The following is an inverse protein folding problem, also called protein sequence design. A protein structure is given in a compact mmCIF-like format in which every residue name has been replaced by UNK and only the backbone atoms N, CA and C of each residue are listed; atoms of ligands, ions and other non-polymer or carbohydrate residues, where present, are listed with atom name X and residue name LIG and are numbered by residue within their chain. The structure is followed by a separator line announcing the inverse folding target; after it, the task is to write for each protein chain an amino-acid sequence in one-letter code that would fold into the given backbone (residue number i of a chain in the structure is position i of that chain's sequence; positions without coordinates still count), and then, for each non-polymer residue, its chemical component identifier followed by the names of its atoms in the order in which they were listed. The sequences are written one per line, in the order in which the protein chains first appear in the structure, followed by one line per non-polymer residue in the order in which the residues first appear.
data_IF_555796633117
#
_entry.id   IF_555796633117
#
_cell.length_a   1.000
_cell.length_b   1.000
_cell.length_c   1.000
_cell.angle_alpha   90.00
_cell.angle_beta   90.00
_cell.angle_gamma   90.00
#
_symmetry.space_group_name_H-M   'P 1'
#
loop_
_entity.id
_entity.type
_entity.pdbx_description
1 polymer ?
#
# COMPACT_ATOMS: atom_id res chain seq x y z
N UNK A 1 2.91 -29.60 20.90
CA UNK A 1 2.03 -29.66 19.74
C UNK A 1 0.84 -29.19 20.60
N UNK A 2 0.05 -27.94 20.07
CA UNK A 2 -1.13 -27.38 20.64
C UNK A 2 -2.40 -27.52 19.81
N UNK A 3 -2.61 -28.60 19.27
CA UNK A 3 -3.85 -29.29 18.91
C UNK A 3 -4.67 -30.18 19.43
N UNK A 4 -5.79 -29.32 19.67
CA UNK A 4 -6.75 -30.27 20.37
C UNK A 4 -8.10 -30.97 19.52
N UNK A 5 -8.09 -30.95 18.47
CA UNK A 5 -8.69 -31.79 17.72
C UNK A 5 -8.24 -32.75 16.65
N UNK A 6 -9.16 -33.73 16.15
CA UNK A 6 -8.44 -34.63 15.13
C UNK A 6 -7.54 -34.91 14.39
N UNK A 7 -6.67 -35.27 14.19
CA UNK A 7 -5.50 -35.28 13.08
C UNK A 7 -5.66 -35.13 11.87
N UNK A 8 -6.25 -33.76 11.17
CA UNK A 8 -6.38 -33.97 9.69
C UNK A 8 -5.12 -34.06 8.58
N UNK A 9 -4.06 -34.51 9.07
CA UNK A 9 -3.20 -34.38 7.81
C UNK A 9 -2.72 -35.69 7.02
N UNK A 10 -4.17 -36.24 7.42
CA UNK A 10 -4.00 -37.60 5.85
C UNK A 10 -5.04 -37.07 5.20
N UNK A 11 -6.30 -36.50 5.51
CA UNK A 11 -7.61 -35.91 4.50
C UNK A 11 -7.60 -35.51 3.08
N UNK A 12 -6.42 -34.62 3.53
CA UNK A 12 -6.20 -33.49 1.85
C UNK A 12 -4.96 -34.20 1.05
N UNK A 13 -4.00 -35.38 1.53
CA UNK A 13 -3.34 -36.11 0.36
C UNK A 13 -4.01 -36.43 -1.24
N UNK A 14 -5.42 -36.84 -1.04
CA UNK A 14 -5.88 -37.23 -2.08
C UNK A 14 -6.71 -36.58 -3.00
N UNK A 15 -6.73 -35.28 -3.06
CA UNK A 15 -7.43 -34.40 -4.22
C UNK A 15 -6.70 -33.21 -4.43
N UNK A 16 -5.55 -33.29 -4.68
CA UNK A 16 -4.64 -32.67 -5.19
C UNK A 16 -3.23 -33.36 -5.48
N UNK A 17 -2.98 -33.67 -6.33
CA UNK A 17 -1.81 -34.12 -7.01
C UNK A 17 -0.46 -33.29 -7.05
N UNK A 18 -0.23 -32.56 -6.02
CA UNK A 18 0.91 -31.86 -5.84
C UNK A 18 1.36 -31.45 -4.43
N UNK A 19 2.87 -32.51 -4.45
CA UNK A 19 3.79 -32.61 -3.14
C UNK A 19 3.16 -34.24 -2.67
N UNK A 20 4.61 -35.19 -2.92
CA UNK A 20 4.78 -36.47 -2.44
C UNK A 20 5.00 -35.81 -0.58
N UNK A 21 4.52 -37.49 -0.39
CA UNK A 21 4.86 -37.42 1.09
C UNK A 21 4.48 -36.37 2.10
N UNK A 22 3.22 -37.60 3.05
CA UNK A 22 2.71 -37.06 3.78
C UNK A 22 3.59 -35.89 5.14
N UNK A 23 3.44 -34.75 5.30
CA UNK A 23 3.94 -33.79 6.27
C UNK A 23 3.32 -33.95 7.33
N UNK A 24 4.26 -35.07 8.20
CA UNK A 24 3.69 -35.31 9.65
C UNK A 24 4.48 -33.94 10.32
N UNK A 25 3.83 -33.28 11.33
CA UNK A 25 4.25 -32.45 12.02
C UNK A 25 5.48 -32.69 12.83
N UNK A 26 6.89 -31.79 11.99
CA UNK A 26 7.84 -31.77 12.48
C UNK A 26 8.17 -30.53 13.01
N UNK A 27 9.45 -30.47 13.92
CA UNK A 27 10.12 -29.36 14.52
C UNK A 27 10.63 -28.32 13.78
N UNK A 28 10.58 -26.99 13.91
CA UNK A 28 11.07 -25.77 13.25
C UNK A 28 12.38 -26.37 13.34
N UNK A 29 13.28 -25.77 11.53
CA UNK A 29 14.68 -25.61 12.13
C UNK A 29 15.15 -25.02 12.70
N UNK A 30 16.57 -24.91 13.48
CA UNK A 30 17.19 -24.01 14.41
C UNK A 30 17.36 -22.82 13.67
N UNK A 31 17.07 -22.49 12.25
CA UNK A 31 17.34 -20.82 11.62
C UNK A 31 16.33 -20.57 12.33
N UNK A 32 14.71 -21.15 12.50
CA UNK A 32 13.69 -20.43 12.84
C UNK A 32 13.28 -20.23 14.38
N UNK A 33 14.10 -21.40 15.22
CA UNK A 33 13.80 -20.93 16.81
C UNK A 33 14.73 -20.33 17.52
N UNK A 34 16.00 -20.57 16.92
CA UNK A 34 16.91 -19.30 17.93
C UNK A 34 16.55 -17.97 17.66
N UNK A 35 15.76 -17.63 16.27
CA UNK A 35 14.97 -15.96 16.70
C UNK A 35 14.01 -16.20 17.64
N UNK A 36 13.52 -17.05 17.75
CA UNK A 36 12.46 -17.17 18.92
C UNK A 36 12.61 -17.21 19.97
N UNK A 37 13.26 -18.12 20.16
CA UNK A 37 14.53 -18.08 22.22
C UNK A 37 14.81 -16.94 21.90
N UNK A 38 15.54 -16.25 21.50
CA UNK A 38 16.12 -15.01 21.52
C UNK A 38 15.11 -13.91 21.94
N UNK A 39 13.82 -13.61 21.01
CA UNK A 39 12.30 -12.71 21.29
C UNK A 39 12.16 -13.61 22.55
N UNK A 40 12.11 -14.80 23.02
CA UNK A 40 11.55 -14.88 24.30
C UNK A 40 12.51 -14.56 25.15
N UNK A 41 13.33 -14.71 25.27
CA UNK A 41 14.18 -14.20 25.95
C UNK A 41 14.56 -12.38 26.40
N UNK A 42 14.45 -12.07 25.25
CA UNK A 42 14.62 -10.69 25.58
C UNK A 42 12.68 -9.59 26.09
N UNK A 43 11.70 -10.72 25.75
CA UNK A 43 10.70 -10.27 26.33
C UNK A 43 10.92 -10.36 27.63
N UNK A 44 11.39 -11.51 28.31
CA UNK A 44 11.70 -11.65 29.97
C UNK A 44 12.16 -10.49 30.45
N UNK A 45 13.13 -10.25 29.96
CA UNK A 45 14.10 -8.95 29.99
C UNK A 45 13.26 -7.74 30.15
N UNK A 46 12.74 -7.42 29.30
CA UNK A 46 12.10 -5.87 28.93
C UNK A 46 10.64 -6.13 30.02
N UNK A 47 10.11 -7.29 30.40
CA UNK A 47 9.75 -7.65 31.45
C UNK A 47 10.04 -7.02 32.79
N UNK A 48 11.32 -7.85 33.05
CA UNK A 48 12.09 -7.29 34.69
C UNK A 48 12.89 -5.90 34.58
N UNK A 49 13.10 -5.42 33.60
CA UNK A 49 13.52 -4.07 33.54
C UNK A 49 12.26 -2.61 34.29
N UNK A 50 11.38 -3.36 34.54
CA UNK A 50 9.94 -2.34 34.51
C UNK A 50 9.01 -3.37 35.50
N UNK A 51 9.54 -3.64 36.65
CA UNK A 51 8.43 -4.37 37.47
C UNK A 51 8.21 -3.46 38.54
N UNK A 52 7.10 -3.37 39.10
CA UNK A 52 6.83 -2.13 39.93
C UNK A 52 7.01 -2.75 41.11
N UNK A 53 7.74 -3.61 41.67
CA UNK A 53 8.26 -4.04 43.22
C UNK A 53 9.27 -3.11 43.81
N UNK A 54 9.99 -2.10 43.25
CA UNK A 54 10.85 -1.43 44.44
C UNK A 54 11.29 -0.10 43.17
N UNK A 55 11.56 1.01 44.09
CA UNK A 55 12.30 2.19 43.07
C UNK A 55 13.10 1.76 41.96
N UNK A 56 14.20 1.19 42.59
CA UNK A 56 15.30 1.20 41.53
C UNK A 56 15.17 -0.23 40.18
N UNK A 57 13.66 -0.81 40.27
CA UNK A 57 13.49 -1.55 39.57
C UNK A 57 12.39 -1.44 38.23
N UNK A 58 12.23 0.51 38.24
CA UNK A 58 11.63 1.10 37.78
C UNK A 58 12.33 1.89 36.44
N UNK A 59 13.46 0.97 35.72
CA UNK A 59 14.41 1.17 35.30
C UNK A 59 14.04 2.30 33.83
N UNK A 60 12.75 1.68 33.30
CA UNK A 60 12.07 2.39 32.10
C UNK A 60 11.76 3.82 32.34
N UNK A 61 10.98 3.91 33.28
CA UNK A 61 10.12 4.94 33.73
C UNK A 61 11.35 6.14 34.05
N UNK A 62 12.80 5.98 34.84
CA UNK A 62 13.92 7.16 35.24
C UNK A 62 13.89 7.37 33.74
N UNK A 63 14.68 6.07 32.72
CA UNK A 63 15.09 6.29 31.27
C UNK A 63 14.59 7.43 30.60
N UNK A 64 13.31 7.04 30.65
CA UNK A 64 11.87 7.83 29.77
C UNK A 64 11.41 9.46 30.27
N UNK A 65 11.68 9.52 31.40
CA UNK A 65 11.05 10.55 32.40
C UNK A 65 12.00 11.84 31.57
N UNK A 66 12.80 12.03 31.04
CA UNK A 66 13.53 13.41 31.23
C UNK A 66 12.64 13.51 29.30
N UNK A 67 12.12 12.73 28.82
CA UNK A 67 11.84 13.02 27.46
C UNK A 67 9.92 13.40 27.89
N UNK A 68 9.68 12.78 28.48
CA UNK A 68 8.01 12.05 28.75
C UNK A 68 7.65 13.18 29.53
N UNK A 69 8.32 13.95 30.74
CA UNK A 69 7.96 14.81 31.80
C UNK A 69 6.66 15.62 31.47
N UNK A 70 6.90 16.57 30.52
CA UNK A 70 5.80 17.62 30.30
C UNK A 70 4.81 17.24 29.79
N UNK A 71 4.85 15.56 29.32
CA UNK A 71 3.66 15.60 28.44
C UNK A 71 3.26 14.31 29.21
N UNK A 72 2.92 13.85 30.52
CA UNK A 72 2.77 13.22 31.45
C UNK A 72 1.58 14.04 32.47
N UNK A 73 0.31 13.00 32.06
CA UNK A 73 -1.19 13.63 32.34
C UNK A 73 -1.38 13.01 34.39
N UNK A 74 -1.08 13.78 35.05
CA UNK A 74 -1.32 13.61 36.26
C UNK A 74 -2.29 13.24 36.93
N UNK A 75 -2.36 12.04 36.85
CA UNK A 75 -2.87 10.93 37.73
C UNK A 75 -3.29 10.25 38.71
N UNK A 76 -2.06 10.84 40.03
CA UNK A 76 -2.12 10.79 41.07
C UNK A 76 -3.56 10.91 41.88
N UNK A 77 -4.08 12.02 41.81
CA UNK A 77 -5.04 12.75 42.59
C UNK A 77 -6.01 11.69 41.82
N UNK A 78 -6.39 11.14 40.82
CA UNK A 78 -7.34 10.11 40.70
C UNK A 78 -8.16 9.09 41.55
N UNK A 79 -9.17 8.55 41.64
CA UNK A 79 -9.37 7.48 42.02
C UNK A 79 -9.08 6.20 41.57
N UNK A 80 -8.57 6.20 40.29
CA UNK A 80 -7.99 4.97 40.25
C UNK A 80 -6.55 4.56 39.64
N UNK A 81 -5.89 5.84 40.39
CA UNK A 81 -4.22 5.52 41.43
C UNK A 81 -4.62 5.07 42.12
N UNK A 82 -5.15 5.39 43.24
CA UNK A 82 -5.49 5.01 44.53
C UNK A 82 -6.07 3.36 44.77
N UNK A 83 -6.91 3.10 43.88
CA UNK A 83 -7.58 2.00 43.73
C UNK A 83 -6.93 0.95 42.56
N UNK A 84 -5.43 1.44 42.31
CA UNK A 84 -4.61 1.01 40.98
C UNK A 84 -4.71 -0.60 40.87
N UNK A 85 -4.48 -1.01 42.36
CA UNK A 85 -4.41 -2.92 42.84
C UNK A 85 -5.92 -4.02 42.37
N UNK A 86 -6.88 -2.78 43.04
CA UNK A 86 -7.94 -3.17 42.73
C UNK A 86 -8.10 -3.43 41.19
N UNK A 87 -7.81 -1.95 40.07
CA UNK A 87 -8.01 -2.55 38.57
C UNK A 87 -7.12 -3.57 38.14
N UNK A 88 -5.78 -3.56 38.41
CA UNK A 88 -5.16 -4.80 37.98
C UNK A 88 -5.87 -6.05 38.36
N UNK A 89 -6.00 -6.24 39.48
CA UNK A 89 -6.73 -7.36 39.81
C UNK A 89 -7.78 -7.91 39.16
N UNK A 90 -8.98 -6.60 38.57
CA UNK A 90 -9.87 -7.02 37.76
C UNK A 90 -9.42 -7.15 36.64
N UNK A 91 -8.86 -6.65 35.81
CA UNK A 91 -8.05 -6.57 34.84
C UNK A 91 -7.58 -8.36 34.39
N UNK A 92 -6.56 -8.86 35.22
CA UNK A 92 -6.06 -9.69 35.35
C UNK A 92 -7.79 -11.09 35.65
N UNK A 93 -8.53 -10.74 36.24
CA UNK A 93 -9.61 -11.72 36.73
C UNK A 93 -10.38 -11.93 34.74
N UNK A 94 -10.16 -10.58 34.07
CA UNK A 94 -11.46 -10.47 33.18
C UNK A 94 -10.58 -11.31 31.69
N UNK A 95 -9.28 -10.84 31.99
CA UNK A 95 -8.14 -11.47 31.09
C UNK A 95 -8.46 -13.44 31.39
N UNK A 96 -8.20 -13.61 32.42
CA UNK A 96 -8.22 -15.24 32.49
C UNK A 96 -9.68 -16.13 32.43
N UNK A 97 -10.71 -15.13 32.47
CA UNK A 97 -11.70 -15.68 32.26
C UNK A 97 -12.06 -15.41 30.20
N UNK A 98 -11.55 -14.91 30.11
CA UNK A 98 -11.30 -14.73 28.57
C UNK A 98 -10.97 -15.55 27.92
N UNK A 99 -9.61 -15.94 28.20
CA UNK A 99 -8.61 -17.34 27.90
C UNK A 99 -9.55 -18.57 28.39
N UNK A 100 -10.11 -18.51 29.67
CA UNK A 100 -10.97 -19.81 29.81
C UNK A 100 -12.06 -20.03 28.81
N UNK A 101 -12.76 -18.67 28.64
CA UNK A 101 -13.56 -18.84 27.70
C UNK A 101 -13.44 -19.38 25.92
N UNK A 102 -12.32 -18.88 25.80
CA UNK A 102 -11.73 -19.18 24.35
C UNK A 102 -10.93 -20.71 24.33
N UNK A 103 -10.48 -21.26 25.67
CA UNK A 103 -10.19 -22.77 25.41
C UNK A 103 -11.72 -23.90 25.60
N UNK A 104 -12.56 -23.07 25.98
CA UNK A 104 -14.24 -23.78 26.46
C UNK A 104 -15.05 -23.83 25.11
N UNK A 105 -15.04 -22.82 24.17
CA UNK A 105 -15.26 -22.89 22.50
C UNK A 105 -14.42 -23.65 21.86
N UNK A 106 -12.90 -23.22 21.82
CA UNK A 106 -12.28 -23.61 20.86
C UNK A 106 -11.67 -25.00 20.50
N UNK A 107 -11.41 -25.07 22.15
CA UNK A 107 -10.55 -26.33 22.10
C UNK A 107 -10.92 -27.48 22.82
N UNK A 108 -12.21 -26.76 23.58
CA UNK A 108 -13.27 -28.42 24.41
C UNK A 108 -14.76 -28.36 23.62
N UNK A 109 -15.10 -27.65 22.51
CA UNK A 109 -16.01 -27.28 21.71
C UNK A 109 -17.47 -27.13 22.74
N UNK A 110 -17.14 -26.87 23.87
CA UNK A 110 -18.80 -26.80 24.84
C UNK A 110 -19.75 -25.97 24.45
N UNK A 111 -19.01 -24.97 23.19
CA UNK A 111 -20.29 -23.86 22.96
C UNK A 111 -20.07 -23.41 22.01
N UNK A 112 -21.13 -23.05 20.88
CA UNK A 112 -20.98 -22.83 18.98
C UNK A 112 -19.99 -21.38 18.84
N UNK A 113 -18.77 -21.23 18.21
CA UNK A 113 -18.55 -19.72 18.12
C UNK A 113 -18.69 -19.00 17.39
N UNK A 114 -19.22 -18.00 18.46
CA UNK A 114 -19.75 -16.52 17.55
C UNK A 114 -18.83 -15.87 17.00
N UNK A 115 -19.19 -15.69 15.54
CA UNK A 115 -18.23 -14.83 14.66
C UNK A 115 -19.68 -14.11 13.98
N UNK A 116 -19.29 -13.13 14.09
CA UNK A 116 -20.39 -11.95 13.01
C UNK A 116 -19.65 -11.83 12.22
N UNK A 117 -20.34 -12.13 10.41
CA UNK A 117 -19.40 -11.90 9.71
C UNK A 117 -18.85 -10.87 9.54
N UNK A 118 -19.24 -9.53 10.47
CA UNK A 118 -19.03 -7.93 10.34
C UNK A 118 -17.21 -8.57 10.52
N UNK A 119 -16.99 -8.63 11.83
CA UNK A 119 -15.46 -9.22 12.53
C UNK A 119 -14.79 -10.31 11.62
N UNK A 120 -15.66 -11.51 10.82
CA UNK A 120 -14.58 -12.36 9.57
C UNK A 120 -14.54 -11.87 8.10
N UNK A 121 -15.06 -10.51 7.81
CA UNK A 121 -15.03 -9.41 6.80
C UNK A 121 -14.09 -8.69 7.14
N UNK A 122 -13.23 -8.35 8.49
CA UNK A 122 -11.76 -7.47 9.02
C UNK A 122 -12.90 -6.16 9.06
N UNK A 123 -13.93 -5.69 9.02
CA UNK A 123 -15.18 -4.91 9.71
C UNK A 123 -15.42 -4.07 8.19
N UNK A 124 -15.25 -4.98 6.90
CA UNK A 124 -15.12 -4.51 5.50
C UNK A 124 -14.54 -3.22 5.00
N UNK A 125 -13.44 -3.29 5.74
CA UNK A 125 -12.54 -2.24 5.40
C UNK A 125 -11.87 -2.48 3.92
N UNK A 126 -11.43 -3.64 4.07
CA UNK A 126 -10.72 -4.08 2.89
C UNK A 126 -11.63 -3.79 1.53
N UNK A 127 -12.34 -4.23 1.87
CA UNK A 127 -13.76 -4.57 0.63
C UNK A 127 -14.21 -3.09 0.70
N UNK A 128 -14.18 -1.95 1.59
CA UNK A 128 -14.24 -1.15 1.11
C UNK A 128 -13.37 -0.19 0.49
N UNK A 129 -11.81 -0.33 0.75
CA UNK A 129 -11.25 0.67 0.11
C UNK A 129 -11.03 -0.27 -1.42
N UNK A 130 -11.46 -1.42 -1.60
CA UNK A 130 -11.09 -2.01 -3.01
C UNK A 130 -12.02 -1.73 -3.82
N UNK A 131 -13.29 -1.40 -3.30
CA UNK A 131 -14.28 -0.89 -3.72
C UNK A 131 -13.90 0.47 -4.69
N UNK A 132 -14.02 1.04 -3.81
CA UNK A 132 -13.66 2.70 -4.21
C UNK A 132 -12.11 2.72 -4.96
N UNK A 133 -11.01 2.40 -4.51
CA UNK A 133 -9.48 2.25 -5.58
C UNK A 133 -10.37 1.82 -7.34
N UNK A 134 -10.64 0.52 -6.76
CA UNK A 134 -10.75 -0.76 -8.20
C UNK A 134 -12.01 -0.25 -8.95
N UNK A 135 -13.06 0.60 -8.14
CA UNK A 135 -14.21 0.96 -9.09
C UNK A 135 -14.17 2.49 -9.56
N UNK A 136 -14.15 3.22 -8.89
CA UNK A 136 -14.48 4.86 -9.37
C UNK A 136 -12.99 5.35 -9.38
N UNK A 137 -11.89 4.84 -8.85
CA UNK A 137 -10.53 5.06 -9.01
C UNK A 137 -9.88 4.81 -10.44
N UNK A 138 -10.36 3.11 -10.54
CA UNK A 138 -10.07 2.87 -11.90
C UNK A 138 -10.59 3.61 -13.16
N UNK A 139 -11.85 4.06 -13.05
CA UNK A 139 -12.52 4.42 -14.00
C UNK A 139 -12.02 6.21 -14.26
N UNK A 140 -12.14 6.25 -13.47
CA UNK A 140 -10.71 8.26 -13.30
C UNK A 140 -9.83 7.74 -13.93
N UNK A 141 -9.04 6.83 -13.63
CA UNK A 141 -7.75 6.61 -14.53
C UNK A 141 -7.52 6.27 -15.65
N UNK A 142 -8.86 5.39 -15.99
CA UNK A 142 -8.76 5.05 -17.39
C UNK A 142 -9.54 6.17 -18.33
N UNK A 143 -10.67 6.68 -17.82
CA UNK A 143 -10.69 8.35 -18.24
C UNK A 143 -10.01 9.50 -18.72
N UNK A 144 -8.83 9.41 -17.47
CA UNK A 144 -6.95 10.24 -18.04
C UNK A 144 -6.18 9.83 -19.07
N UNK A 145 -6.01 8.49 -19.33
CA UNK A 145 -5.70 7.33 -20.02
C UNK A 145 -6.43 7.76 -21.32
N UNK A 146 -7.78 7.19 -21.68
CA UNK A 146 -8.44 7.97 -22.57
C UNK A 146 -8.17 9.29 -23.19
N UNK A 147 -8.12 10.30 -22.58
CA UNK A 147 -8.08 11.55 -22.67
C UNK A 147 -6.60 12.01 -23.52
N UNK A 148 -5.80 11.40 -23.13
CA UNK A 148 -4.07 11.60 -23.72
C UNK A 148 -4.23 11.10 -24.76
N UNK A 149 -4.49 9.43 -24.79
CA UNK A 149 -4.57 9.58 -25.79
C UNK A 149 -5.57 9.38 -27.08
N UNK A 150 -6.53 10.41 -27.26
CA UNK A 150 -7.35 10.88 -27.88
C UNK A 150 -7.06 12.05 -28.56
N UNK A 151 -6.83 13.02 -27.28
CA UNK A 151 -6.98 14.37 -27.33
C UNK A 151 -5.30 14.85 -27.03
N UNK A 152 -4.52 14.62 -26.69
CA UNK A 152 -3.30 14.77 -26.66
C UNK A 152 -2.73 14.25 -28.08
N UNK A 153 -2.39 13.00 -28.06
CA UNK A 153 -1.65 12.32 -28.88
C UNK A 153 -2.51 12.89 -30.40
N UNK A 154 -3.70 12.98 -30.52
CA UNK A 154 -4.84 13.46 -31.91
C UNK A 154 -3.89 14.56 -32.39
N UNK A 155 -3.81 15.36 -30.76
CA UNK A 155 -3.29 16.91 -31.75
C UNK A 155 -1.71 17.01 -31.76
N UNK A 156 -0.87 15.86 -31.18
CA UNK A 156 0.57 15.66 -31.97
C UNK A 156 0.31 15.29 -33.37
N UNK A 157 -0.36 13.92 -33.47
CA UNK A 157 -0.37 13.48 -34.81
C UNK A 157 -1.42 14.28 -35.94
N UNK A 158 -1.87 15.02 -35.48
CA UNK A 158 -2.81 16.32 -36.37
C UNK A 158 -1.54 16.96 -36.95
N UNK A 159 -0.98 17.62 -36.00
CA UNK A 159 0.37 18.46 -36.48
C UNK A 159 1.68 17.87 -37.42
N UNK A 160 1.83 16.69 -36.94
CA UNK A 160 2.39 16.14 -37.96
C UNK A 160 1.60 15.88 -38.75
N UNK A 161 0.58 15.40 -39.42
CA UNK A 161 -0.42 15.23 -40.51
C UNK A 161 -0.23 16.55 -41.06
N UNK A 162 -0.68 17.93 -41.24
CA UNK A 162 -0.53 19.14 -41.67
C UNK A 162 0.45 19.43 -42.50
N UNK A 163 1.84 19.32 -41.25
CA UNK A 163 3.37 19.90 -41.84
C UNK A 163 3.59 18.34 -42.95
N UNK A 164 3.53 17.16 -42.86
CA UNK A 164 3.63 16.33 -44.30
C UNK A 164 2.56 16.79 -45.10
N UNK A 165 1.36 17.05 -45.37
CA UNK A 165 0.30 17.48 -46.39
C UNK A 165 1.35 18.62 -46.90
N UNK A 166 1.37 20.08 -46.20
CA UNK A 166 2.23 21.10 -46.59
C UNK A 166 3.66 20.72 -47.21
N UNK A 167 4.30 19.61 -46.79
CA UNK A 167 5.55 19.33 -47.49
C UNK A 167 5.45 18.49 -48.99
N UNK A 168 4.50 17.97 -48.52
CA UNK A 168 3.65 16.98 -50.06
C UNK A 168 2.84 18.05 -51.44
N UNK A 169 2.60 18.94 -50.75
CA UNK A 169 2.11 20.13 -51.55
C UNK A 169 3.37 20.70 -52.22
N UNK A 170 4.58 21.16 -51.63
CA UNK A 170 5.63 22.18 -51.79
C UNK A 170 6.56 20.71 -52.85
N UNK A 171 6.56 19.59 -52.52
CA UNK A 171 7.08 18.55 -53.58
C UNK A 171 6.36 18.62 -54.52
N UNK A 172 5.43 19.14 -54.96
CA UNK A 172 4.31 19.01 -56.12
C UNK A 172 4.95 20.19 -56.74
N UNK A 173 5.50 21.04 -56.35
CA UNK A 173 5.93 22.41 -56.52
C UNK A 173 7.59 22.20 -57.60
N UNK A 174 8.19 21.28 -57.06
CA UNK A 174 9.30 20.44 -57.17
C UNK A 174 9.29 19.51 -58.71
N UNK A 175 9.15 20.06 -60.02
CA UNK A 175 8.49 19.47 -60.97
C UNK A 175 9.74 18.87 -61.62
N UNK A 176 11.00 19.17 -61.35
CA UNK A 176 12.30 19.08 -62.15
C UNK A 176 12.13 19.84 -63.06
N UNK A 177 11.42 20.93 -63.83
CA UNK A 177 11.55 20.86 -64.97
C UNK A 177 12.39 22.67 -65.62
N UNK A 178 13.23 22.54 -65.69
CA UNK A 178 14.20 24.17 -65.85
C UNK A 178 13.46 24.79 -66.27
N UNK A 179 12.32 25.22 -66.99
CA UNK A 179 11.62 26.46 -67.44
C UNK A 179 10.73 26.70 -66.04
N UNK A 180 10.09 25.73 -65.47
CA UNK A 180 9.48 25.99 -64.12
C UNK A 180 10.12 27.45 -63.26
N UNK A 181 11.39 26.82 -62.94
CA UNK A 181 12.49 27.53 -61.67
C UNK A 181 12.96 28.83 -62.88
N UNK A 182 12.99 28.78 -64.03
CA UNK A 182 13.31 29.77 -64.49
C UNK A 182 12.45 30.83 -64.26
N UNK A 183 10.99 30.49 -64.48
CA UNK A 183 10.21 31.51 -64.27
C UNK A 183 9.76 32.30 -63.00
N UNK A 184 9.89 31.17 -62.04
CA UNK A 184 9.96 31.49 -60.26
C UNK A 184 11.02 31.81 -60.59
N UNK A 185 12.13 32.36 -60.54
CA UNK A 185 13.17 33.23 -60.25
C UNK A 185 13.07 34.79 -60.54
N UNK A 186 12.45 34.49 -62.20
CA UNK A 186 12.29 36.25 -62.38
C UNK A 186 10.88 36.64 -61.92
N UNK A 187 10.17 36.13 -61.77
CA UNK A 187 8.97 36.89 -60.44
C UNK A 187 9.66 37.03 -59.25
N UNK A 188 10.44 36.24 -58.69
CA UNK A 188 11.11 36.64 -57.50
C UNK A 188 12.18 38.25 -57.76
N UNK A 189 12.78 37.76 -58.38
CA UNK A 189 13.33 39.30 -59.13
C UNK A 189 12.80 40.84 -59.16
N UNK A 190 11.63 40.09 -60.35
CA UNK A 190 10.18 41.46 -60.21
C UNK A 190 9.99 42.18 -58.88
N UNK A 191 9.58 40.93 -58.14
CA UNK A 191 8.55 41.37 -56.57
C UNK A 191 10.02 41.75 -55.73
N UNK A 192 11.69 41.65 -56.00
CA UNK A 192 12.31 42.24 -54.86
C UNK A 192 12.81 43.52 -55.17
N UNK A 193 12.69 43.64 -56.79
CA UNK A 193 12.82 45.07 -57.10
C UNK A 193 11.57 45.97 -56.58
N UNK A 194 10.40 45.61 -56.90
CA UNK A 194 9.26 46.40 -56.35
C UNK A 194 8.87 46.48 -54.69
N UNK A 195 9.45 45.74 -54.22
CA UNK A 195 9.55 45.64 -52.75
C UNK A 195 10.96 46.93 -52.41
N UNK A 196 12.01 46.37 -52.93
CA UNK A 196 13.00 47.75 -52.67
C UNK A 196 12.65 49.22 -53.18
N UNK A 197 12.30 49.13 -54.62
CA UNK A 197 11.38 50.76 -54.37
C UNK A 197 10.13 51.26 -53.74
N UNK A 198 9.04 50.27 -53.46
CA UNK A 198 8.22 50.72 -52.67
C UNK A 198 9.16 51.08 -51.46
N UNK A 199 9.81 50.66 -50.62
CA UNK A 199 10.81 50.95 -49.43
C UNK A 199 11.49 51.94 -49.26
N UNK A 200 12.30 52.50 -51.00
CA UNK A 200 12.95 53.65 -51.10
C UNK A 200 12.46 54.57 -51.32
N UNK A 201 11.05 54.64 -51.57
CA UNK A 201 10.34 55.80 -52.11
C UNK A 201 9.29 56.30 -50.60
N UNK A 202 9.33 55.40 -49.89
CA UNK A 202 8.68 55.72 -48.59
C UNK A 202 9.53 56.06 -47.35
#
# INVERSE_FOLDING_TARGET
MVFYGEARWHDHAEEHGAHGDAHTPHESPWTMTLPLVVLAGLSIVGGALQLPFSHSTKFLEHWLEPVVHEAEADIHATWAYENKWVLLGLAVVIAAAGIAASIAVYAKGKAKPIEPQLLADGWRYDASIAALVGGPGRAAFRGIAAFDAKVVDGAVNGVGAEVRNASGLLRKMQNGLIRSYAAIVGVAVVLVLAWFLVRGVL
#
